data_IF_355595252226
#
_entry.id   IF_355595252226
#
_cell.length_a   1.000
_cell.length_b   1.000
_cell.length_c   1.000
_cell.angle_alpha   90.00
_cell.angle_beta   90.00
_cell.angle_gamma   90.00
#
_symmetry.space_group_name_H-M   'P 1'
#
loop_
_entity.id
_entity.type
_entity.pdbx_description
1 polymer ?
#
# COMPACT_ATOMS: atom_id res chain seq x y z
N UNK A 1 -5.76 -25.32 -20.04
CA UNK A 1 -6.51 -27.18 -19.68
C UNK A 1 -8.28 -26.69 -20.13
N UNK A 2 -9.30 -27.71 -20.68
CA UNK A 2 -10.31 -27.30 -20.76
C UNK A 2 -10.68 -27.86 -18.85
N UNK A 3 -12.28 -27.45 -18.52
CA UNK A 3 -12.73 -28.14 -17.52
C UNK A 3 -13.21 -29.05 -17.57
N UNK A 4 -13.15 -30.18 -18.91
CA UNK A 4 -13.31 -31.14 -18.92
C UNK A 4 -12.17 -31.91 -18.39
N UNK A 5 -11.17 -31.78 -19.01
CA UNK A 5 -9.49 -31.89 -18.29
C UNK A 5 -9.93 -31.65 -17.02
N UNK A 6 -9.50 -30.69 -16.27
CA UNK A 6 -9.05 -30.57 -15.19
C UNK A 6 -10.29 -31.66 -13.95
N UNK A 7 -11.34 -31.66 -14.34
CA UNK A 7 -12.14 -32.27 -13.96
C UNK A 7 -11.79 -33.77 -13.55
N UNK A 8 -10.97 -34.90 -15.00
CA UNK A 8 -10.98 -35.74 -15.26
C UNK A 8 -9.72 -35.71 -14.34
N UNK A 9 -8.51 -34.74 -13.83
CA UNK A 9 -7.51 -35.01 -13.09
C UNK A 9 -7.71 -34.56 -11.83
N UNK A 10 -8.66 -34.27 -11.17
CA UNK A 10 -9.32 -33.72 -10.09
C UNK A 10 -8.93 -35.05 -9.11
N UNK A 11 -8.88 -36.41 -9.38
CA UNK A 11 -8.38 -37.73 -8.33
C UNK A 11 -6.98 -37.43 -7.86
N UNK A 12 -6.36 -36.98 -8.83
CA UNK A 12 -4.74 -36.64 -9.08
C UNK A 12 -4.44 -35.54 -8.11
N UNK A 13 -5.15 -34.22 -8.09
CA UNK A 13 -4.87 -33.17 -7.24
C UNK A 13 -5.57 -33.49 -5.74
N UNK A 14 -6.57 -34.37 -5.96
CA UNK A 14 -6.74 -34.67 -3.93
C UNK A 14 -6.20 -35.85 -3.63
N UNK A 15 -5.51 -36.48 -4.41
CA UNK A 15 -4.14 -37.61 -3.55
C UNK A 15 -3.23 -36.57 -2.94
N UNK A 16 -2.43 -35.71 -3.95
CA UNK A 16 -1.60 -34.37 -4.04
C UNK A 16 -1.68 -33.82 -2.71
N UNK A 17 -3.20 -33.33 -2.83
CA UNK A 17 -3.69 -32.53 -1.91
C UNK A 17 -3.73 -33.45 0.18
N UNK A 18 -4.31 -34.49 -0.25
CA UNK A 18 -4.26 -35.25 1.10
C UNK A 18 -2.64 -35.15 1.44
N UNK A 19 -1.62 -35.78 0.77
CA UNK A 19 -0.14 -35.38 1.32
C UNK A 19 0.43 -34.37 1.58
N UNK A 20 -0.24 -33.28 1.15
CA UNK A 20 0.58 -31.56 1.39
C UNK A 20 -0.28 -31.69 3.01
N UNK A 21 -1.29 -31.99 3.28
CA UNK A 21 -2.20 -32.32 4.40
C UNK A 21 -1.53 -32.66 5.86
N UNK A 22 -1.11 -34.16 5.11
CA UNK A 22 0.00 -35.35 6.32
C UNK A 22 1.08 -34.27 6.59
N UNK A 23 1.80 -33.17 5.98
CA UNK A 23 3.13 -32.23 6.09
C UNK A 23 2.93 -31.75 7.55
N UNK A 24 1.09 -31.65 8.09
CA UNK A 24 1.43 -30.56 9.10
C UNK A 24 1.56 -29.15 9.24
N UNK A 25 1.87 -28.34 8.38
CA UNK A 25 2.49 -27.47 7.78
C UNK A 25 1.77 -26.51 8.48
N UNK A 26 2.42 -25.25 8.97
CA UNK A 26 1.94 -23.79 9.68
C UNK A 26 2.85 -23.02 9.30
N UNK A 27 2.60 -22.06 7.91
CA UNK A 27 3.00 -21.43 7.63
C UNK A 27 1.86 -19.83 6.98
N UNK A 28 2.34 -18.82 7.76
CA UNK A 28 1.42 -17.17 7.32
C UNK A 28 2.05 -16.68 6.45
N UNK A 29 1.26 -16.69 5.60
CA UNK A 29 1.30 -15.91 4.70
C UNK A 29 0.32 -14.63 4.57
N UNK A 30 -0.04 -14.05 5.60
CA UNK A 30 -0.96 -12.87 5.42
C UNK A 30 -1.00 -11.62 5.19
N UNK A 31 0.30 -11.08 6.08
CA UNK A 31 0.81 -10.01 5.93
C UNK A 31 1.86 -9.53 5.40
N UNK A 32 2.05 -8.61 4.54
CA UNK A 32 3.23 -8.12 3.96
C UNK A 32 3.92 -7.65 5.05
N UNK A 33 4.60 -7.98 6.21
CA UNK A 33 5.41 -7.36 7.22
C UNK A 33 6.71 -7.16 6.89
N UNK A 34 8.02 -6.74 7.47
CA UNK A 34 9.28 -6.95 7.66
C UNK A 34 10.00 -8.05 8.14
N UNK A 35 10.65 -9.24 7.43
CA UNK A 35 10.86 -10.23 8.34
C UNK A 35 12.38 -9.80 9.19
N UNK A 36 12.11 -10.56 10.00
CA UNK A 36 13.33 -10.45 11.58
C UNK A 36 14.81 -10.49 10.08
N UNK A 37 15.12 -10.73 9.25
CA UNK A 37 16.33 -10.80 8.43
C UNK A 37 16.44 -9.08 8.25
N UNK A 38 15.12 -8.57 8.00
CA UNK A 38 15.01 -7.15 7.37
C UNK A 38 15.08 -6.24 8.46
N UNK A 39 14.44 -6.39 9.44
CA UNK A 39 14.35 -6.10 10.75
C UNK A 39 16.10 -5.50 11.35
N UNK A 40 16.35 -6.78 11.24
CA UNK A 40 18.36 -6.68 11.72
C UNK A 40 18.77 -5.82 11.07
N UNK A 41 18.84 -5.45 9.52
CA UNK A 41 19.29 -4.66 9.11
C UNK A 41 19.21 -3.38 9.50
N UNK A 42 18.37 -3.03 10.43
CA UNK A 42 18.07 -1.61 11.50
C UNK A 42 18.27 -1.61 12.58
N UNK A 43 18.99 -2.51 13.36
CA UNK A 43 19.46 -2.80 14.72
C UNK A 43 19.90 -1.96 15.24
N UNK A 44 20.95 -1.28 14.70
CA UNK A 44 21.58 0.06 14.90
C UNK A 44 20.57 1.12 15.54
N UNK A 45 19.38 1.04 15.39
CA UNK A 45 18.50 2.17 15.38
C UNK A 45 17.73 2.20 16.91
N UNK A 46 18.45 1.14 17.48
CA UNK A 46 18.22 0.64 18.83
C UNK A 46 18.81 1.13 20.11
N UNK A 47 19.91 1.64 20.00
CA UNK A 47 20.88 2.45 20.10
C UNK A 47 21.27 3.76 20.25
N UNK A 48 20.76 4.62 19.42
CA UNK A 48 20.68 5.89 19.02
C UNK A 48 19.56 6.67 19.61
N UNK A 49 19.72 7.90 19.60
CA UNK A 49 20.13 8.67 18.81
C UNK A 49 21.79 9.05 19.88
N UNK A 50 21.92 8.55 21.11
CA UNK A 50 22.88 8.75 21.43
C UNK A 50 22.98 10.06 22.12
N UNK A 51 22.51 11.28 21.54
CA UNK A 51 22.60 12.49 21.66
C UNK A 51 21.08 12.99 21.50
N UNK A 52 21.12 14.45 22.35
CA UNK A 52 19.36 14.99 22.26
C UNK A 52 19.25 16.53 20.95
N UNK A 53 20.22 16.75 20.34
CA UNK A 53 19.91 18.49 19.81
C UNK A 53 19.84 17.96 18.26
N UNK A 54 19.38 18.60 16.86
CA UNK A 54 19.25 18.56 16.12
C UNK A 54 18.60 20.04 15.93
N UNK A 55 19.61 20.37 14.82
CA UNK A 55 19.71 21.76 14.48
C UNK A 55 19.21 22.96 15.34
N UNK A 56 20.08 22.85 16.10
CA UNK A 56 19.57 24.06 17.43
C UNK A 56 18.28 23.29 18.21
N UNK A 57 17.13 22.21 18.17
CA UNK A 57 16.00 21.84 18.39
C UNK A 57 16.56 21.17 19.32
N UNK A 58 16.48 20.84 21.05
CA UNK A 58 16.60 20.19 21.53
C UNK A 58 14.80 18.94 21.57
N UNK A 59 15.33 18.28 20.87
CA UNK A 59 14.59 16.90 20.75
C UNK A 59 13.69 15.98 22.12
N UNK A 60 14.11 16.22 23.13
CA UNK A 60 13.36 16.11 24.18
C UNK A 60 12.37 16.72 24.76
N UNK A 61 12.50 17.99 24.40
CA UNK A 61 11.19 19.41 24.93
C UNK A 61 9.76 19.29 23.91
N UNK A 62 9.06 19.99 23.89
CA UNK A 62 8.07 20.04 23.17
C UNK A 62 8.69 21.55 22.66
N UNK A 63 7.33 21.62 21.42
CA UNK A 63 7.54 22.36 20.09
C UNK A 63 7.75 21.55 19.35
N UNK A 64 8.36 22.34 17.87
CA UNK A 64 8.25 21.70 16.58
C UNK A 64 7.14 21.02 15.82
N UNK A 65 5.91 21.40 15.50
CA UNK A 65 4.69 20.75 15.00
C UNK A 65 4.85 20.23 14.17
N UNK A 66 5.94 20.80 12.83
CA UNK A 66 6.20 20.38 11.55
C UNK A 66 7.23 18.90 11.89
N UNK A 67 7.58 18.77 12.50
CA UNK A 67 8.79 18.03 12.90
C UNK A 67 10.11 18.38 12.86
N UNK A 68 11.27 17.86 12.78
CA UNK A 68 12.36 18.08 12.57
C UNK A 68 12.91 18.65 11.44
N UNK A 69 14.01 19.49 10.73
CA UNK A 69 13.85 19.88 9.33
C UNK A 69 14.87 19.12 8.39
N UNK A 70 15.88 18.49 9.26
CA UNK A 70 16.60 17.22 8.62
C UNK A 70 15.13 15.82 8.30
N UNK A 71 14.20 15.67 8.85
CA UNK A 71 13.61 14.75 8.87
C UNK A 71 12.24 15.18 7.54
N UNK A 72 11.97 16.63 7.38
CA UNK A 72 11.27 17.00 6.64
C UNK A 72 11.73 17.16 5.24
N UNK A 73 13.03 18.04 4.97
CA UNK A 73 14.03 17.47 4.07
C UNK A 73 13.89 16.10 3.61
N UNK A 74 14.35 14.98 4.30
CA UNK A 74 14.06 13.39 3.86
C UNK A 74 12.89 13.16 3.39
N UNK A 75 11.77 13.29 3.65
CA UNK A 75 10.48 12.68 2.96
C UNK A 75 10.26 13.95 2.22
N UNK A 76 10.80 14.78 1.59
CA UNK A 76 10.43 16.09 0.90
C UNK A 76 11.55 15.20 -0.30
N UNK A 77 12.15 14.79 -0.31
CA UNK A 77 13.36 13.94 -1.27
C UNK A 77 12.68 12.57 -1.50
N UNK A 78 11.97 12.26 -0.98
CA UNK A 78 11.12 10.73 -1.29
C UNK A 78 10.09 11.34 -1.57
N UNK A 79 9.18 12.09 -1.50
CA UNK A 79 8.01 12.58 -2.58
C UNK A 79 7.62 13.54 -3.21
N UNK A 80 9.22 14.10 -3.77
CA UNK A 80 9.65 15.03 -4.50
C UNK A 80 8.52 16.20 -4.25
N UNK A 81 8.85 17.08 -3.62
CA UNK A 81 8.17 18.43 -2.82
C UNK A 81 9.33 19.45 -1.93
N UNK A 82 8.77 20.13 -2.14
CA UNK A 82 9.71 21.45 -0.67
C UNK A 82 9.01 20.94 0.30
N UNK A 83 10.63 20.91 1.01
CA UNK A 83 10.17 20.67 2.94
C UNK A 83 9.17 21.19 3.52
N UNK A 84 8.81 22.69 3.30
CA UNK A 84 8.00 23.37 3.51
C UNK A 84 6.31 23.14 3.55
N UNK A 85 6.10 22.23 2.30
CA UNK A 85 5.27 21.25 2.23
C UNK A 85 5.28 20.30 2.84
N UNK A 86 5.89 19.30 4.01
CA UNK A 86 6.03 18.04 4.42
C UNK A 86 5.91 18.91 5.80
N UNK A 87 5.09 17.57 6.69
CA UNK A 87 5.00 17.46 7.97
C UNK A 87 4.97 15.92 8.56
N UNK A 88 5.80 15.87 9.92
CA UNK A 88 6.25 14.71 9.66
C UNK A 88 5.55 14.42 11.42
N UNK A 89 4.74 13.58 11.02
CA UNK A 89 4.13 12.57 12.33
C UNK A 89 4.65 11.95 13.18
N UNK A 90 3.77 10.48 13.54
CA UNK A 90 3.93 9.52 14.17
C UNK A 90 4.41 8.62 13.70
N UNK A 91 4.27 7.59 13.79
CA UNK A 91 5.22 6.12 13.01
C UNK A 91 4.13 5.62 12.13
N UNK A 92 3.20 5.90 11.59
CA UNK A 92 2.33 5.65 10.90
C UNK A 92 1.45 6.65 9.94
N UNK A 93 1.71 6.30 8.48
CA UNK A 93 1.09 7.10 7.51
C UNK A 93 -0.36 6.90 7.44
N UNK A 94 -0.63 5.39 7.89
CA UNK A 94 -2.17 5.23 7.81
C UNK A 94 -3.04 6.19 8.99
N UNK A 95 -1.97 6.98 10.13
CA UNK A 95 -2.45 7.22 10.99
C UNK A 95 -3.11 8.92 10.56
N UNK A 96 -1.93 9.58 9.72
CA UNK A 96 -2.08 10.49 9.01
C UNK A 96 -3.36 10.43 7.74
N UNK A 97 -3.39 9.47 7.26
CA UNK A 97 -4.18 9.31 6.11
C UNK A 97 -5.96 9.44 6.91
N UNK A 98 -5.91 8.50 8.24
CA UNK A 98 -7.54 8.63 8.83
C UNK A 98 -7.51 10.11 9.36
N UNK A 99 -6.39 10.44 9.73
CA UNK A 99 -6.32 12.24 10.48
C UNK A 99 -6.90 12.89 8.99
N UNK A 100 -6.28 12.55 8.06
CA UNK A 100 -6.64 13.78 7.19
C UNK A 100 -7.94 13.71 6.67
N UNK A 101 -8.70 12.44 6.57
CA UNK A 101 -9.90 12.67 6.35
C UNK A 101 -10.77 12.55 7.30
N UNK A 102 -10.65 12.04 8.25
CA UNK A 102 -11.40 12.79 9.80
C UNK A 102 -11.68 14.47 10.17
N UNK A 103 -10.30 15.19 9.43
CA UNK A 103 -10.67 16.31 9.70
C UNK A 103 -11.40 17.20 8.40
N UNK A 104 -10.98 16.78 7.36
CA UNK A 104 -12.35 16.95 5.91
C UNK A 104 -13.84 16.18 6.34
N UNK A 105 -14.33 15.34 7.16
CA UNK A 105 -15.32 15.25 7.38
C UNK A 105 -16.20 16.36 8.53
N UNK A 106 -14.69 16.68 9.78
CA UNK A 106 -15.42 16.98 10.75
C UNK A 106 -15.27 18.97 10.69
N UNK A 107 -14.69 19.24 9.48
CA UNK A 107 -13.93 20.55 9.39
C UNK A 107 -14.11 20.83 7.74
N UNK A 108 -14.34 20.45 6.91
CA UNK A 108 -13.96 20.57 5.64
C UNK A 108 -12.45 20.45 5.03
N UNK A 109 -12.45 20.37 3.86
CA UNK A 109 -11.26 20.77 2.71
C UNK A 109 -10.94 21.88 2.34
N UNK A 110 -9.83 22.21 2.16
CA UNK A 110 -9.31 23.87 1.20
C UNK A 110 -10.17 23.67 0.29
N UNK A 111 -10.52 24.51 -0.62
CA UNK A 111 -11.75 24.64 -1.75
C UNK A 111 -12.91 24.21 -1.79
N UNK A 112 -13.32 24.08 0.01
CA UNK A 112 -14.99 23.21 0.07
C UNK A 112 -15.66 23.89 0.55
N UNK A 113 -17.26 24.31 0.69
CA UNK A 113 -17.78 25.05 1.32
C UNK A 113 -18.76 24.29 2.83
N UNK A 114 -17.75 23.43 3.15
CA UNK A 114 -17.82 22.73 4.60
C UNK A 114 -17.18 21.32 4.84
N UNK A 115 -18.09 20.93 6.02
CA UNK A 115 -17.45 19.40 6.80
C UNK A 115 -18.37 18.40 5.69
N UNK A 116 -17.52 16.95 5.63
CA UNK A 116 -18.00 16.49 4.62
C UNK A 116 -18.74 15.85 5.47
N UNK A 117 -19.07 15.58 6.54
CA UNK A 117 -19.80 14.92 7.08
C UNK A 117 -21.76 15.78 7.28
N UNK A 118 -21.59 16.73 6.68
CA UNK A 118 -22.67 17.51 6.34
C UNK A 118 -23.31 17.13 4.74
N UNK A 119 -22.00 16.37 4.39
CA UNK A 119 -23.24 16.14 2.47
C UNK A 119 -23.55 14.63 2.94
N UNK A 120 -24.85 14.29 2.11
CA UNK A 120 -25.62 13.16 2.43
C UNK A 120 -25.31 12.38 1.14
N UNK A 121 -24.66 11.06 1.69
CA UNK A 121 -24.71 9.53 0.56
C UNK A 121 -22.81 10.22 0.13
N UNK A 122 -22.03 11.17 1.45
CA UNK A 122 -20.93 11.44 0.62
C UNK A 122 -19.72 9.70 -0.03
N UNK A 123 -18.96 10.34 -0.65
CA UNK A 123 -18.27 9.16 -2.03
C UNK A 123 -17.35 9.16 -2.02
N UNK A 124 -16.41 7.85 -2.09
CA UNK A 124 -14.78 7.70 -2.06
C UNK A 124 -14.59 6.76 -3.03
N UNK A 125 -13.73 6.75 -4.29
CA UNK A 125 -13.14 6.22 -5.19
C UNK A 125 -12.32 5.08 -4.69
N UNK A 126 -12.29 4.04 -4.56
CA UNK A 126 -11.67 2.63 -4.05
C UNK A 126 -10.85 1.93 -5.40
N UNK A 127 -9.98 2.17 -6.01
CA UNK A 127 -9.74 1.18 -6.76
C UNK A 127 -9.29 -0.31 -6.37
N UNK A 128 -9.98 -1.31 -7.13
CA UNK A 128 -9.90 -2.63 -6.50
C UNK A 128 -9.33 -3.67 -7.65
N UNK A 129 -8.41 -5.10 -6.96
CA UNK A 129 -8.01 -5.16 -5.99
C UNK A 129 -7.42 -3.77 -5.38
N UNK A 130 -7.69 -3.66 -3.93
CA UNK A 130 -6.66 -2.38 -3.22
C UNK A 130 -6.22 -2.73 -1.95
N UNK A 131 -5.69 -1.77 -1.45
CA UNK A 131 -5.06 -1.99 0.43
C UNK A 131 -6.84 -1.86 1.38
N UNK A 132 -6.61 -3.13 2.02
CA UNK A 132 -7.86 -3.20 2.94
C UNK A 132 -8.13 -2.15 3.77
N UNK A 133 -6.93 -1.52 4.56
CA UNK A 133 -7.02 -0.56 5.13
C UNK A 133 -7.71 1.14 4.64
N UNK A 134 -7.38 1.33 3.56
CA UNK A 134 -8.45 2.27 3.15
C UNK A 134 -9.06 1.91 2.78
N UNK A 135 -9.85 1.02 2.62
CA UNK A 135 -11.72 0.86 2.70
C UNK A 135 -11.72 0.93 4.01
N UNK A 136 -12.11 0.24 5.03
CA UNK A 136 -12.08 0.31 6.43
C UNK A 136 -12.05 1.87 6.91
N UNK A 137 -10.79 2.34 6.46
CA UNK A 137 -10.85 4.16 7.22
C UNK A 137 -12.18 4.53 6.57
N UNK A 138 -12.57 4.81 5.32
CA UNK A 138 -13.53 5.22 4.19
C UNK A 138 -14.85 4.89 4.81
N UNK A 139 -15.10 3.43 4.64
CA UNK A 139 -16.39 2.69 5.76
C UNK A 139 -16.61 3.70 7.05
N UNK A 140 -15.37 3.37 7.79
CA UNK A 140 -15.15 4.29 9.10
C UNK A 140 -15.81 5.17 9.47
N UNK A 141 -15.71 6.14 8.21
CA UNK A 141 -16.05 7.72 8.57
C UNK A 141 -17.15 8.00 7.51
N UNK A 142 -17.99 6.81 7.36
CA UNK A 142 -19.39 6.30 6.36
C UNK A 142 -19.42 7.25 5.49
N UNK A 143 -18.59 6.80 4.88
CA UNK A 143 -18.48 6.86 2.77
C UNK A 143 -19.12 5.64 2.25
N UNK A 144 -19.77 6.39 1.43
CA UNK A 144 -19.82 5.24 0.26
C UNK A 144 -19.18 4.85 -0.56
N UNK A 145 -18.60 3.66 -0.77
CA UNK A 145 -17.42 3.18 -1.42
C UNK A 145 -17.63 3.00 -2.65
N UNK A 146 -17.44 3.32 -3.83
CA UNK A 146 -17.33 3.48 -5.27
C UNK A 146 -15.93 2.70 -5.67
N UNK A 147 -16.60 1.15 -5.90
CA UNK A 147 -15.37 0.62 -6.54
C UNK A 147 -15.40 0.82 -8.14
N UNK A 148 -13.57 1.03 -8.81
CA UNK A 148 -13.27 0.73 -10.16
C UNK A 148 -12.40 -0.26 -10.54
N UNK A 149 -11.89 -0.79 -11.29
CA UNK A 149 -11.03 -1.45 -11.41
C UNK A 149 -9.55 -0.88 -11.42
N UNK A 150 -9.15 -1.88 -11.16
CA UNK A 150 -7.76 -1.70 -11.11
C UNK A 150 -7.10 -1.96 -12.79
N UNK A 151 -5.96 -1.16 -13.55
CA UNK A 151 -5.41 -1.73 -14.77
C UNK A 151 -4.02 -1.88 -14.41
N UNK A 152 -3.23 -2.40 -15.38
CA UNK A 152 -1.29 -2.50 -15.29
C UNK A 152 -0.94 -0.88 -15.13
N UNK A 153 -1.27 -0.11 -15.18
CA UNK A 153 -0.74 1.54 -15.36
C UNK A 153 -1.50 2.50 -14.30
N UNK A 154 -2.37 1.34 -13.40
CA UNK A 154 -3.23 2.79 -12.75
C UNK A 154 -5.04 1.87 -12.44
N UNK A 155 -5.49 2.81 -11.98
CA UNK A 155 -7.10 2.85 -11.88
C UNK A 155 -8.17 3.02 -13.43
N UNK A 156 -8.80 2.35 -13.83
CA UNK A 156 -9.93 2.29 -14.87
C UNK A 156 -10.33 4.07 -14.89
N UNK A 157 -9.31 4.82 -15.32
CA UNK A 157 -9.93 6.27 -15.31
C UNK A 157 -10.76 6.85 -16.18
N UNK A 158 -10.91 6.04 -17.56
CA UNK A 158 -12.58 6.45 -17.71
C UNK A 158 -14.01 6.48 -16.92
N UNK A 159 -13.72 5.07 -15.86
CA UNK A 159 -14.64 5.39 -14.67
C UNK A 159 -14.30 6.35 -13.70
N UNK A 160 -13.38 6.53 -13.02
CA UNK A 160 -13.03 7.38 -12.39
C UNK A 160 -13.24 8.82 -12.81
N UNK A 161 -13.19 9.10 -13.87
CA UNK A 161 -13.28 10.61 -14.62
C UNK A 161 -14.66 10.77 -14.95
N UNK A 162 -15.42 9.96 -15.19
CA UNK A 162 -17.49 9.65 -14.74
C UNK A 162 -17.54 10.27 -13.79
N UNK A 163 -16.96 8.95 -12.69
CA UNK A 163 -17.62 9.75 -11.36
C UNK A 163 -17.55 10.49 -10.79
N UNK A 164 -16.10 11.31 -10.94
CA UNK A 164 -15.22 12.22 -9.98
C UNK A 164 -15.93 13.39 -10.93
N UNK A 165 -16.65 13.66 -12.69
CA UNK A 165 -16.36 14.66 -13.02
C UNK A 165 -18.62 14.54 -12.99
N UNK A 166 -19.28 13.58 -12.67
CA UNK A 166 -20.57 13.74 -12.35
C UNK A 166 -21.48 14.03 -11.03
N UNK A 167 -20.54 13.93 -10.22
CA UNK A 167 -21.47 13.96 -8.44
C UNK A 167 -20.31 14.81 -8.03
N UNK A 168 -20.40 16.03 -7.49
CA UNK A 168 -19.95 16.87 -6.29
C UNK A 168 -19.92 16.27 -5.17
N UNK A 169 -20.81 15.01 -4.69
CA UNK A 169 -20.67 14.01 -3.28
C UNK A 169 -19.14 13.22 -3.54
N UNK A 170 -19.01 13.03 -4.47
CA UNK A 170 -17.82 12.21 -4.79
C UNK A 170 -15.98 12.73 -3.85
N UNK A 171 -15.69 12.40 -3.22
CA UNK A 171 -14.82 14.05 -2.15
C UNK A 171 -13.61 13.26 -2.27
N UNK A 172 -12.77 11.66 -2.77
CA UNK A 172 -11.37 11.51 -3.15
C UNK A 172 -11.43 10.24 -3.85
N UNK A 173 -10.38 9.78 -3.54
CA UNK A 173 -9.94 8.35 -4.40
C UNK A 173 -8.06 7.95 -3.77
N UNK A 174 -8.17 6.68 -3.41
CA UNK A 174 -7.35 5.84 -2.78
C UNK A 174 -6.02 5.70 -4.04
N UNK A 175 -4.70 6.06 -3.92
CA UNK A 175 -4.09 5.42 -5.35
C UNK A 175 -3.00 5.25 -4.06
N UNK A 176 -2.43 3.93 -4.60
CA UNK A 176 -0.84 3.43 -4.13
C UNK A 176 0.03 3.51 -5.58
N UNK A 177 0.42 4.73 -5.89
CA UNK A 177 1.15 4.93 -7.15
C UNK A 177 1.98 3.81 -7.87
N UNK A 178 2.96 3.32 -6.93
CA UNK A 178 4.25 2.29 -6.75
C UNK A 178 4.11 1.11 -6.33
N UNK A 179 4.04 0.20 -6.84
CA UNK A 179 4.16 -1.39 -6.35
C UNK A 179 2.52 -1.44 -5.66
N UNK A 180 1.74 -0.92 -6.54
CA UNK A 180 0.78 -1.37 -5.66
C UNK A 180 -0.03 -2.80 -4.97
N UNK A 181 -0.61 -2.18 -3.86
CA UNK A 181 -1.29 -3.61 -2.96
C UNK A 181 -2.75 -3.77 -3.42
N UNK A 182 -2.57 -5.08 -4.22
CA UNK A 182 -1.48 -6.11 -3.94
C UNK A 182 -1.16 -6.11 -5.84
N UNK A 183 -1.61 -5.74 -6.73
CA UNK A 183 -1.36 -5.80 -7.85
C UNK A 183 -0.01 -5.41 -8.33
N UNK A 184 0.57 -5.01 -7.61
CA UNK A 184 2.40 -4.39 -8.57
C UNK A 184 2.40 -3.67 -9.34
N UNK A 185 1.30 -3.18 -9.71
CA UNK A 185 1.16 -2.22 -10.77
C UNK A 185 2.09 -0.86 -10.29
N UNK A 186 2.83 -0.19 -11.55
CA UNK A 186 2.93 1.38 -11.09
C UNK A 186 2.62 2.55 -12.08
N UNK A 187 1.32 3.50 -11.45
CA UNK A 187 0.46 4.49 -12.40
C UNK A 187 1.68 4.67 -13.55
N UNK A 188 0.85 4.76 -14.48
CA UNK A 188 1.75 5.32 -15.83
C UNK A 188 1.47 7.15 -16.43
N UNK A 189 2.40 7.59 -16.97
CA UNK A 189 1.90 9.33 -17.39
C UNK A 189 0.41 9.43 -17.63
N UNK A 190 -0.03 8.87 -18.14
CA UNK A 190 -1.16 9.25 -18.80
C UNK A 190 -2.42 9.19 -17.71
N UNK A 191 -2.04 8.24 -17.13
CA UNK A 191 -2.87 8.16 -15.42
C UNK A 191 -2.77 9.53 -14.63
N UNK A 192 -1.43 9.60 -14.50
CA UNK A 192 -1.23 10.54 -13.80
C UNK A 192 -1.76 11.90 -14.06
N UNK A 193 -1.76 12.19 -15.58
CA UNK A 193 -2.29 13.30 -16.13
C UNK A 193 -3.79 13.61 -16.01
N UNK A 194 -4.42 12.60 -16.30
CA UNK A 194 -5.95 12.43 -16.03
C UNK A 194 -6.12 12.76 -14.34
N UNK A 195 -5.55 11.80 -13.74
CA UNK A 195 -5.57 12.29 -12.13
C UNK A 195 -5.73 13.94 -11.68
N UNK A 196 -4.30 14.33 -12.25
CA UNK A 196 -4.11 15.78 -11.81
C UNK A 196 -5.11 16.91 -12.84
N UNK A 197 -5.79 16.56 -14.10
CA UNK A 197 -6.72 17.25 -14.82
C UNK A 197 -8.22 17.18 -14.53
N UNK A 198 -8.40 16.24 -14.34
CA UNK A 198 -9.81 15.41 -14.29
C UNK A 198 -10.81 16.62 -13.57
N UNK A 199 -12.27 16.75 -14.54
CA UNK A 199 -13.09 16.97 -13.54
C UNK A 199 -13.73 16.50 -12.01
N UNK A 200 -13.88 17.15 -11.14
CA UNK A 200 -14.07 17.06 -9.92
C UNK A 200 -14.32 17.96 -9.25
N UNK A 201 -14.86 18.12 -7.33
CA UNK A 201 -15.32 18.89 -6.70
C UNK A 201 -14.00 19.54 -6.41
N UNK A 202 -14.78 21.02 -6.01
CA UNK A 202 -13.04 21.71 -5.37
C UNK A 202 -12.43 21.76 -4.63
N UNK A 203 -13.07 20.61 -3.19
CA UNK A 203 -12.24 19.98 -2.61
C UNK A 203 -12.00 18.38 -2.70
N UNK A 204 -12.20 17.84 -3.59
CA UNK A 204 -12.10 16.62 -4.18
C UNK A 204 -10.14 16.22 -3.59
N UNK A 205 -10.17 14.95 -3.19
CA UNK A 205 -8.82 14.71 -2.72
C UNK A 205 -8.62 13.68 -3.28
N UNK A 206 -6.94 13.60 -3.76
CA UNK A 206 -6.47 12.13 -3.98
C UNK A 206 -5.35 12.10 -3.28
N UNK A 207 -5.72 11.23 -2.24
CA UNK A 207 -4.71 10.66 -1.16
C UNK A 207 -3.79 9.34 -1.67
N UNK A 208 -2.77 9.94 -1.46
CA UNK A 208 -1.72 9.27 -2.60
C UNK A 208 -0.41 8.41 -1.45
N UNK A 209 -0.66 7.48 -0.78
CA UNK A 209 -0.38 6.59 -0.39
C UNK A 209 1.11 5.71 -1.38
N UNK A 210 2.28 6.87 -0.98
CA UNK A 210 3.58 6.15 -1.61
C UNK A 210 4.61 5.17 -0.67
N UNK A 211 4.01 4.12 -0.01
CA UNK A 211 4.41 3.52 1.22
C UNK A 211 5.42 2.38 0.71
N UNK A 212 5.44 2.54 -1.09
CA UNK A 212 6.65 1.59 -1.08
C UNK A 212 7.96 2.53 -2.45
N UNK A 213 7.28 4.34 -2.47
CA UNK A 213 8.45 4.68 -3.11
C UNK A 213 10.03 4.22 -3.25
N UNK A 214 10.43 3.37 -2.02
CA UNK A 214 11.72 3.67 -2.41
C UNK A 214 12.16 1.81 -2.12
N UNK A 215 11.08 1.01 -2.77
CA UNK A 215 11.04 -0.55 -2.26
C UNK A 215 10.98 -1.26 -3.85
N UNK A 216 12.28 -1.08 -4.40
CA UNK A 216 12.66 -1.79 -5.81
C UNK A 216 13.40 -3.32 -5.35
N UNK A 217 12.86 -4.23 -6.27
CA UNK A 217 13.54 -5.51 -5.88
C UNK A 217 14.54 -5.33 -6.86
N UNK A 218 14.58 -4.51 -8.02
CA UNK A 218 15.84 -4.74 -8.93
C UNK A 218 16.31 -3.04 -9.10
N UNK A 219 17.45 -3.29 -9.91
CA UNK A 219 17.62 -1.86 -10.13
C UNK A 219 17.15 -1.10 -11.21
N UNK A 220 16.47 -1.80 -12.39
CA UNK A 220 15.38 -0.73 -12.82
C UNK A 220 14.43 0.06 -12.20
N UNK A 221 14.44 1.22 -12.09
CA UNK A 221 13.50 1.86 -11.87
C UNK A 221 11.98 2.15 -12.17
N UNK A 222 11.01 2.57 -11.63
CA UNK A 222 10.04 2.61 -12.75
C UNK A 222 9.94 4.31 -11.92
N UNK A 223 9.92 4.70 -13.74
CA UNK A 223 9.72 6.67 -13.49
C UNK A 223 8.56 6.81 -12.96
N UNK A 224 8.01 7.26 -11.70
CA UNK A 224 6.72 7.96 -11.70
C UNK A 224 6.85 9.27 -11.33
N UNK A 225 5.86 9.80 -12.20
CA UNK A 225 6.01 11.39 -12.42
C UNK A 225 5.45 12.32 -11.05
N UNK A 226 5.69 13.27 -11.25
CA UNK A 226 5.40 14.20 -10.16
C UNK A 226 4.14 14.48 -10.21
N UNK A 227 3.18 13.86 -8.69
CA UNK A 227 2.31 14.68 -9.34
C UNK A 227 1.47 15.55 -8.45
N UNK A 228 2.32 16.01 -7.53
CA UNK A 228 2.18 17.34 -6.99
C UNK A 228 2.25 18.67 -8.15
N UNK A 229 3.34 18.32 -8.93
CA UNK A 229 3.44 19.50 -10.37
C UNK A 229 2.45 19.15 -11.14
N UNK A 230 2.23 18.34 -11.33
CA UNK A 230 1.33 18.13 -12.39
C UNK A 230 0.09 18.38 -12.15
N UNK A 231 -0.58 18.48 -10.75
CA UNK A 231 -2.06 18.76 -10.23
C UNK A 231 -1.63 20.36 -9.93
N UNK A 232 -0.63 21.24 -10.13
CA UNK A 232 -0.18 22.44 -10.29
C UNK A 232 -0.63 23.32 -10.87
N UNK A 233 0.36 22.62 -12.37
CA UNK A 233 -0.21 22.79 -13.52
C UNK A 233 -1.35 22.54 -14.23
N UNK A 234 -1.62 22.05 -13.60
CA UNK A 234 -3.62 21.48 -13.87
C UNK A 234 -4.61 22.68 -13.58
N UNK A 235 -4.20 23.72 -12.49
CA UNK A 235 -4.39 24.64 -12.04
C UNK A 235 -5.14 23.95 -10.49
N UNK A 236 -4.79 22.56 -10.20
CA UNK A 236 -5.47 21.66 -8.68
C UNK A 236 -4.86 21.23 -7.91
N UNK A 237 -4.01 22.39 -7.83
CA UNK A 237 -2.60 22.19 -6.54
C UNK A 237 -3.34 21.59 -5.25
N UNK A 238 -4.31 21.74 -4.92
CA UNK A 238 -5.13 21.47 -3.38
C UNK A 238 -5.68 19.68 -3.52
N UNK A 239 -5.50 19.32 -4.72
CA UNK A 239 -6.08 18.13 -5.14
C UNK A 239 -5.50 16.69 -4.21
N UNK A 240 -4.17 16.43 -4.31
CA UNK A 240 -3.50 16.05 -3.72
C UNK A 240 -2.58 15.87 -2.47
N UNK A 241 -2.90 14.80 -1.52
CA UNK A 241 -2.00 14.32 -0.44
C UNK A 241 -1.62 13.33 -0.25
N UNK A 242 0.09 13.35 -0.31
CA UNK A 242 0.64 12.46 -0.56
C UNK A 242 1.42 11.87 0.94
N UNK A 243 1.51 10.66 1.40
CA UNK A 243 1.91 9.74 2.55
C UNK A 243 3.19 9.31 2.31
N UNK A 244 4.39 8.97 3.14
CA UNK A 244 5.31 8.25 3.15
C UNK A 244 5.32 7.57 4.45
N UNK A 245 6.10 6.31 4.38
CA UNK A 245 7.20 5.77 6.04
C UNK A 245 7.68 5.08 5.99
N UNK A 246 8.60 5.27 6.91
CA UNK A 246 9.61 4.10 7.11
C UNK A 246 9.20 2.74 7.83
N UNK A 247 7.91 2.61 7.78
CA UNK A 247 7.81 1.30 8.49
C UNK A 247 7.96 0.33 7.85
N UNK A 248 7.69 0.21 6.81
CA UNK A 248 8.77 -1.11 5.61
C UNK A 248 10.21 -0.90 5.30
N UNK A 249 10.66 0.37 5.91
CA UNK A 249 11.98 0.71 5.53
C UNK A 249 12.91 0.17 7.08
N UNK A 250 12.67 0.64 8.14
CA UNK A 250 13.19 -0.04 8.83
C UNK A 250 12.12 -0.60 10.45
N UNK A 251 12.10 -0.58 11.10
CA UNK A 251 11.57 -0.73 12.62
C UNK A 251 9.60 -0.47 12.55
N UNK A 252 9.26 -0.84 11.95
CA UNK A 252 7.79 -0.51 11.94
C UNK A 252 6.85 0.20 13.37
N UNK A 253 7.47 -0.63 14.53
CA UNK A 253 7.02 -0.18 15.71
C UNK A 253 7.49 1.18 16.62
N UNK A 254 8.62 1.71 15.50
CA UNK A 254 9.38 2.96 16.07
C UNK A 254 9.63 3.61 14.26
N UNK A 255 9.04 3.38 13.33
CA UNK A 255 9.06 4.49 12.06
C UNK A 255 8.61 5.58 12.20
N UNK A 256 8.71 6.38 11.70
CA UNK A 256 8.71 7.57 11.25
C UNK A 256 7.71 8.20 9.69
N UNK A 257 7.03 8.55 9.88
CA UNK A 257 5.48 9.06 8.69
C UNK A 257 5.65 10.35 8.76
N UNK A 258 5.53 10.80 7.25
CA UNK A 258 5.04 12.04 7.01
C UNK A 258 3.70 12.67 5.73
N UNK A 259 3.15 13.34 5.61
CA UNK A 259 2.30 13.45 5.06
C UNK A 259 3.04 15.25 4.24
N UNK A 260 2.58 15.01 2.58
CA UNK A 260 3.51 16.10 1.87
C UNK A 260 2.11 16.85 1.14
N UNK A 261 1.49 17.97 1.15
CA UNK A 261 0.35 18.87 0.50
C UNK A 261 0.75 20.55 -0.44
N UNK A 262 -0.32 20.88 -0.87
CA UNK A 262 -0.04 21.92 -1.17
C UNK A 262 -0.09 23.08 0.00
N UNK A 263 0.35 24.21 -0.14
CA UNK A 263 -0.21 24.92 0.94
C UNK A 263 -0.45 25.43 1.67
N UNK A 264 -1.89 25.50 0.85
CA UNK A 264 -3.73 25.56 1.63
C UNK A 264 -3.54 24.61 2.70
N UNK A 265 -3.07 22.83 1.80
CA UNK A 265 -3.76 22.23 2.49
C UNK A 265 -2.46 21.83 3.73
N UNK A 266 -1.62 22.55 4.08
CA UNK A 266 -0.59 22.20 4.77
C UNK A 266 -0.79 23.57 5.83
N UNK A 267 -1.28 24.41 5.23
CA UNK A 267 -1.75 25.56 6.12
C UNK A 267 -2.96 24.91 7.36
N UNK A 268 -4.06 24.09 6.75
CA UNK A 268 -5.14 24.17 6.98
C UNK A 268 -4.45 22.45 8.54
N UNK A 269 -3.53 21.24 7.88
CA UNK A 269 -3.19 20.73 8.58
C UNK A 269 -2.87 21.44 9.68
N UNK A 270 -1.51 22.04 9.79
CA UNK A 270 -0.85 22.85 10.90
C UNK A 270 -2.19 23.45 11.92
N UNK A 271 -3.06 24.27 11.77
CA UNK A 271 -3.97 24.89 12.44
C UNK A 271 -4.94 23.42 13.34
N UNK A 272 -5.09 22.51 12.62
CA UNK A 272 -5.83 21.59 13.39
C UNK A 272 -4.67 20.71 14.68
N UNK A 273 -3.42 20.79 13.81
CA UNK A 273 -2.03 20.47 14.65
C UNK A 273 -1.91 21.02 15.73
N UNK A 274 -2.59 22.31 15.97
CA UNK A 274 -2.10 23.18 17.06
C UNK A 274 -3.12 22.94 18.07
N UNK A 275 -3.96 22.40 17.74
CA UNK A 275 -4.89 21.89 18.50
C UNK A 275 -4.41 20.24 19.51
N UNK A 276 -4.37 19.74 18.08
CA UNK A 276 -4.34 18.27 18.60
C UNK A 276 -3.06 17.83 19.45
N UNK A 277 -1.93 18.39 19.33
CA UNK A 277 -0.30 18.06 19.34
C UNK A 277 0.39 19.17 20.02
N UNK A 278 1.21 19.35 20.64
CA UNK A 278 2.52 20.39 20.89
C UNK A 278 3.65 19.70 19.87
N UNK A 279 3.60 18.62 19.65
CA UNK A 279 5.09 18.27 18.84
C UNK A 279 4.83 16.89 18.75
N UNK A 280 5.64 16.17 17.49
CA UNK A 280 5.72 14.63 17.19
C UNK A 280 6.92 14.45 18.30
N UNK A 281 6.98 12.93 17.92
CA UNK A 281 8.15 12.47 18.55
C UNK A 281 9.66 12.58 17.54
N UNK A 282 10.35 13.85 18.11
CA UNK A 282 11.53 14.02 17.57
C UNK A 282 12.61 13.70 18.08
N UNK A 283 12.59 12.62 19.43
CA UNK A 283 13.97 11.90 19.25
C UNK A 283 13.71 10.54 18.54
N UNK A 284 12.62 10.04 17.75
CA UNK A 284 12.72 9.12 17.09
C UNK A 284 12.91 9.50 15.79
N UNK A 285 12.25 10.97 15.37
CA UNK A 285 12.98 11.65 14.10
C UNK A 285 14.53 11.77 13.90
N UNK A 286 14.85 12.08 15.03
CA UNK A 286 16.62 12.56 15.08
C UNK A 286 17.39 10.79 15.37
N UNK A 287 16.77 10.09 15.83
CA UNK A 287 17.29 8.31 15.39
C UNK A 287 17.34 8.11 14.30
N UNK A 288 16.15 8.24 13.49
CA UNK A 288 16.08 7.65 11.83
C UNK A 288 17.24 8.54 11.06
N UNK A 289 17.48 10.32 11.41
CA UNK A 289 18.05 11.21 10.79
C UNK A 289 19.53 10.52 11.07
N UNK A 290 20.26 9.86 12.45
CA UNK A 290 21.21 9.73 12.43
C UNK A 290 21.34 8.30 11.78
N UNK A 291 21.15 7.82 11.45
CA UNK A 291 21.17 6.10 11.29
C UNK A 291 21.27 6.63 9.30
N UNK A 292 20.22 6.97 9.07
CA UNK A 292 20.26 7.06 7.28
C UNK A 292 21.29 8.36 7.01
N UNK A 293 21.22 9.79 7.92
CA UNK A 293 22.14 10.78 7.23
C UNK A 293 21.77 11.76 6.06
N UNK A 294 20.70 10.56 5.37
CA UNK A 294 20.34 11.24 4.05
C UNK A 294 19.80 10.37 3.03
N UNK A 295 18.98 10.93 2.22
CA UNK A 295 18.69 9.80 1.36
C UNK A 295 18.92 8.51 0.31
N UNK A 296 20.59 8.81 -0.24
CA UNK A 296 21.53 7.94 -0.44
C UNK A 296 21.72 7.22 0.09
N UNK A 297 21.85 7.06 1.68
CA UNK A 297 22.27 5.79 2.62
C UNK A 297 21.02 5.42 2.73
N UNK A 298 20.09 6.15 2.82
CA UNK A 298 18.58 4.98 2.79
C UNK A 298 17.99 4.22 1.00
N UNK A 299 18.38 4.94 0.38
CA UNK A 299 18.56 3.73 -1.33
C UNK A 299 19.67 2.60 -0.84
N UNK A 300 20.59 2.72 -0.04
CA UNK A 300 21.24 1.73 -0.03
C UNK A 300 21.21 0.65 1.05
N UNK A 301 20.65 1.08 2.24
CA UNK A 301 19.87 0.40 2.75
C UNK A 301 18.70 -0.67 2.21
N UNK A 302 17.93 0.28 0.99
CA UNK A 302 17.41 -0.25 0.57
C UNK A 302 17.37 -1.61 -0.26
N UNK A 303 18.25 -1.16 -0.98
CA UNK A 303 18.91 -2.44 -2.10
C UNK A 303 19.38 -3.88 -1.41
N UNK A 304 20.09 -3.68 0.56
CA UNK A 304 19.95 -4.46 1.16
C UNK A 304 18.92 -5.39 1.38
N UNK A 305 17.29 -4.63 1.45
CA UNK A 305 16.25 -5.25 1.75
C UNK A 305 15.49 -6.18 0.36
N UNK A 306 15.80 -5.05 -1.05
CA UNK A 306 16.04 -6.05 -1.72
C UNK A 306 16.67 -7.31 -2.35
N UNK A 307 18.12 -7.79 -1.71
CA UNK A 307 18.54 -9.19 -1.92
C UNK A 307 18.28 -9.70 -1.03
N UNK A 308 17.22 -9.73 0.43
CA UNK A 308 16.71 -10.51 1.00
C UNK A 308 15.32 -10.88 0.54
N UNK A 309 14.36 -9.37 -0.15
CA UNK A 309 12.82 -10.28 -0.90
C UNK A 309 13.31 -10.47 -2.62
N UNK A 310 13.91 -10.19 -2.69
CA UNK A 310 13.88 -10.76 -4.46
C UNK A 310 13.93 -12.47 -4.71
N UNK A 311 14.74 -13.17 -3.95
CA UNK A 311 14.75 -14.17 -4.03
C UNK A 311 13.11 -15.11 -3.40
N UNK A 312 12.51 -14.26 -2.60
CA UNK A 312 11.47 -14.90 -2.42
C UNK A 312 9.84 -14.83 -3.34
N UNK A 313 10.38 -13.28 -3.76
CA UNK A 313 9.28 -12.96 -5.16
C UNK A 313 9.43 -14.31 -6.27
N UNK A 314 11.06 -14.49 -6.61
CA UNK A 314 11.33 -15.36 -7.90
C UNK A 314 10.79 -16.75 -7.59
N UNK A 315 10.95 -16.99 -6.27
CA UNK A 315 10.49 -18.44 -5.63
C UNK A 315 8.84 -18.77 -6.10
N UNK A 316 8.62 -17.32 -5.65
CA UNK A 316 6.35 -17.44 -5.54
C UNK A 316 6.75 -17.69 -7.76
N UNK A 317 6.89 -16.90 -8.18
CA UNK A 317 7.06 -16.79 -9.93
C UNK A 317 7.41 -18.34 -10.23
N UNK A 318 8.22 -18.48 -10.03
CA UNK A 318 8.68 -20.05 -10.32
C UNK A 318 7.77 -21.58 -10.16
N UNK A 319 7.43 -21.37 -8.89
CA UNK A 319 6.33 -22.22 -8.91
C UNK A 319 5.13 -22.84 -9.16
N UNK A 320 4.17 -21.05 -9.34
CA UNK A 320 2.96 -20.72 -9.90
C UNK A 320 3.31 -20.98 -11.22
N UNK A 321 4.38 -20.55 -11.83
CA UNK A 321 4.81 -21.06 -13.52
C UNK A 321 4.90 -22.77 -13.61
N UNK A 322 5.49 -23.18 -12.42
CA UNK A 322 5.31 -24.97 -12.97
C UNK A 322 4.08 -25.54 -12.92
N UNK A 323 3.68 -25.09 -11.53
CA UNK A 323 2.19 -25.80 -11.10
C UNK A 323 0.99 -25.39 -11.96
N UNK A 324 0.92 -24.15 -12.55
CA UNK A 324 -0.07 -23.62 -13.02
C UNK A 324 0.06 -22.82 -14.20
N UNK A 325 1.46 -22.63 -15.19
CA UNK A 325 1.48 -22.17 -16.16
C UNK A 325 1.25 -23.02 -17.37
N UNK A 326 0.27 -22.67 -18.49
CA UNK A 326 -0.30 -23.11 -19.08
C UNK A 326 -1.66 -24.05 -19.06
N UNK A 327 -2.22 -24.26 -17.74
CA UNK A 327 -3.45 -24.32 -17.62
C UNK A 327 -4.28 -23.62 -17.38
N UNK A 328 -4.36 -22.30 -17.75
CA UNK A 328 -5.17 -21.21 -18.44
C UNK A 328 -6.18 -21.32 -17.28
N UNK A 329 -5.83 -21.01 -15.95
CA UNK A 329 -6.40 -21.06 -14.95
C UNK A 329 -6.18 -20.10 -13.49
N UNK A 330 -4.96 -19.75 -14.23
CA UNK A 330 -4.16 -18.77 -13.32
C UNK A 330 -3.79 -17.73 -13.91
N UNK A 331 -3.47 -16.52 -13.41
CA UNK A 331 -2.96 -15.14 -14.04
C UNK A 331 -2.03 -14.44 -12.71
N UNK A 332 -0.88 -13.93 -13.18
CA UNK A 332 -0.35 -13.70 -11.14
C UNK A 332 0.65 -12.73 -11.89
N UNK A 333 0.85 -11.12 -11.01
CA UNK A 333 1.05 -10.43 -11.27
C UNK A 333 2.94 -10.76 -11.01
N UNK A 334 3.45 -9.75 -11.88
CA UNK A 334 5.51 -10.13 -11.43
C UNK A 334 6.09 -8.10 -11.71
N UNK A 335 5.87 -8.02 -10.48
CA UNK A 335 6.00 -6.94 -9.87
C UNK A 335 7.40 -6.28 -10.13
N UNK A 336 8.06 -5.29 -9.88
CA UNK A 336 9.44 -4.53 -9.63
C UNK A 336 9.51 -4.40 -8.51
N UNK A 337 9.09 -4.54 -7.80
CA UNK A 337 9.05 -4.11 -6.46
C UNK A 337 8.09 -4.51 -5.32
N UNK A 338 7.78 -3.42 -4.13
CA UNK A 338 6.63 -3.64 -3.25
C UNK A 338 6.91 -4.67 -2.50
N UNK A 339 5.57 -5.42 -2.30
CA UNK A 339 5.15 -6.60 -1.00
C UNK A 339 4.41 -7.63 -1.47
N UNK A 340 3.83 -7.56 -2.60
CA UNK A 340 2.98 -8.35 -2.99
C UNK A 340 2.88 -8.88 -4.06
N UNK A 341 1.98 -9.73 -4.59
CA UNK A 341 1.90 -10.63 -5.61
C UNK A 341 0.60 -10.66 -5.28
N UNK A 342 -0.80 -10.17 -6.65
CA UNK A 342 -2.03 -10.61 -7.12
C UNK A 342 -1.74 -11.80 -7.75
N UNK A 343 -2.51 -12.58 -7.73
CA UNK A 343 -2.94 -14.05 -8.32
C UNK A 343 -4.30 -14.07 -8.57
N UNK A 344 -5.10 -14.00 -9.47
CA UNK A 344 -6.29 -14.44 -10.04
C UNK A 344 -6.80 -15.39 -10.98
N UNK A 345 -7.55 -15.79 -9.99
CA UNK A 345 -8.05 -17.65 -10.68
C UNK A 345 -9.50 -17.34 -10.89
N UNK A 346 -10.20 -18.93 -11.61
CA UNK A 346 -11.20 -18.50 -12.49
C UNK A 346 -12.49 -18.21 -11.24
N UNK A 347 -13.52 -17.60 -11.55
CA UNK A 347 -14.88 -17.13 -10.83
C UNK A 347 -15.13 -17.57 -9.99
N UNK A 348 -14.92 -17.27 -8.55
CA UNK A 348 -15.87 -18.31 -7.73
C UNK A 348 -15.00 -19.06 -7.21
N UNK A 349 -13.59 -18.86 -7.19
CA UNK A 349 -12.46 -20.06 -6.86
C UNK A 349 -11.91 -19.69 -5.51
N UNK A 350 -11.20 -17.99 -5.06
CA UNK A 350 -10.62 -17.92 -4.59
C UNK A 350 -11.24 -18.21 -3.12
N UNK A 351 -12.48 -18.16 -2.44
CA UNK A 351 -12.69 -18.81 -0.99
C UNK A 351 -12.40 -19.93 -0.96
N UNK A 352 -12.97 -20.95 -2.01
CA UNK A 352 -12.89 -22.64 -1.70
C UNK A 352 -11.18 -22.42 -1.73
N UNK A 353 -9.96 -21.77 -2.70
CA UNK A 353 -8.98 -22.01 -2.80
C UNK A 353 -8.09 -21.43 -1.55
N UNK A 354 -8.81 -20.40 -0.85
CA UNK A 354 -8.06 -19.70 0.30
C UNK A 354 -8.44 -21.01 1.79
N UNK A 355 -9.80 -21.45 1.79
CA UNK A 355 -10.25 -22.60 2.24
C UNK A 355 -9.32 -23.62 2.36
N UNK A 356 -9.49 -24.34 1.52
CA UNK A 356 -8.57 -25.66 1.25
C UNK A 356 -6.97 -24.84 1.97
N UNK A 357 -6.08 -24.25 1.52
CA UNK A 357 -4.55 -23.73 1.95
C UNK A 357 -4.55 -23.61 3.55
N UNK A 358 -5.84 -22.99 3.58
CA UNK A 358 -6.06 -22.79 5.34
C UNK A 358 -5.60 -24.30 6.22
N UNK A 359 -6.86 -25.73 5.98
CA UNK A 359 -7.02 -26.39 6.03
C UNK A 359 -6.12 -27.41 5.77
N UNK A 360 -4.78 -27.15 4.89
CA UNK A 360 -3.25 -27.68 4.98
C UNK A 360 -2.39 -26.67 5.17
N UNK A 361 -2.81 -26.25 6.11
CA UNK A 361 -1.81 -25.29 7.24
C UNK A 361 -1.29 -24.01 6.32
N UNK A 362 -1.80 -24.18 5.24
CA UNK A 362 -1.10 -22.21 4.85
C UNK A 362 -2.36 -21.17 5.08
N UNK A 363 -1.95 -20.38 5.81
CA UNK A 363 -2.85 -19.10 6.14
C UNK A 363 -3.01 -18.14 4.77
N UNK A 364 -3.62 -17.88 4.70
CA UNK A 364 -3.82 -16.63 3.39
C UNK A 364 -4.54 -15.30 3.93
N UNK A 365 -4.15 -14.13 3.69
CA UNK A 365 -4.95 -13.10 3.10
C UNK A 365 -6.80 -13.76 3.31
N UNK A 366 -7.64 -13.24 3.42
CA UNK A 366 -9.10 -13.59 3.23
C UNK A 366 -9.29 -13.37 1.86
N UNK A 367 -10.07 -14.29 1.07
CA UNK A 367 -10.62 -13.92 0.27
C UNK A 367 -11.47 -12.64 -0.08
N UNK A 368 -11.69 -11.95 -0.78
CA UNK A 368 -12.34 -10.42 -1.20
C UNK A 368 -11.91 -9.28 -0.33
N UNK A 369 -10.69 -9.47 0.69
CA UNK A 369 -10.39 -8.40 1.99
C UNK A 369 -9.47 -7.17 0.56
N UNK A 370 -9.21 -7.80 -0.37
CA UNK A 370 -8.52 -6.61 -1.20
C UNK A 370 -9.50 -5.95 -2.05
N UNK A 371 -11.08 -6.06 -1.76
CA UNK A 371 -12.06 -4.81 -2.09
C UNK A 371 -12.63 -4.51 -1.12
N UNK A 372 -13.74 -3.26 -1.44
CA UNK A 372 -14.52 -2.84 -0.86
C UNK A 372 -15.39 -3.93 0.10
N UNK A 373 -15.76 -3.49 1.38
CA UNK A 373 -16.66 -4.47 2.15
C UNK A 373 -15.93 -6.29 2.29
N UNK A 374 -14.78 -6.32 2.14
CA UNK A 374 -14.40 -7.48 1.94
C UNK A 374 -14.70 -8.24 1.10
N UNK A 375 -15.34 -7.95 -0.12
CA UNK A 375 -15.90 -8.82 -1.06
C UNK A 375 -15.61 -8.61 -2.68
N UNK A 376 -15.36 -9.33 -2.92
CA UNK A 376 -14.58 -9.57 -4.23
C UNK A 376 -15.96 -10.04 -5.25
N UNK A 377 -16.63 -9.08 -5.90
CA UNK A 377 -17.51 -9.47 -6.99
C UNK A 377 -17.31 -10.92 -8.07
N UNK A 378 -16.53 -10.96 -7.81
CA UNK A 378 -15.91 -12.30 -8.72
C UNK A 378 -15.37 -13.08 -7.97
N UNK A 379 -15.19 -12.98 -6.77
CA UNK A 379 -14.48 -14.37 -6.22
C UNK A 379 -12.92 -14.94 -6.64
N UNK A 380 -12.50 -14.36 -7.00
CA UNK A 380 -11.57 -14.09 -7.91
C UNK A 380 -9.82 -14.49 -7.30
N UNK A 381 -9.69 -13.38 -6.59
CA UNK A 381 -8.33 -12.40 -6.38
C UNK A 381 -7.47 -13.29 -5.17
N UNK A 382 -6.75 -13.53 -5.37
CA UNK A 382 -5.49 -14.36 -3.93
C UNK A 382 -4.73 -13.21 -4.02
N UNK A 383 -4.92 -12.18 -2.33
CA UNK A 383 -3.36 -11.93 -2.21
C UNK A 383 -2.31 -12.60 -1.60
N UNK A 384 -1.14 -12.84 -2.51
CA UNK A 384 0.31 -13.25 -2.24
C UNK A 384 1.24 -12.23 -1.30
N UNK A 385 1.54 -12.79 0.12
CA UNK A 385 2.50 -12.03 0.78
C UNK A 385 3.83 -12.37 1.28
N UNK A 386 5.03 -12.59 0.05
CA UNK A 386 5.85 -13.78 0.75
C UNK A 386 7.41 -12.86 1.53
N UNK A 387 6.76 -11.82 2.09
CA UNK A 387 8.21 -11.33 2.68
C UNK A 387 8.48 -11.39 3.83
N UNK A 388 7.29 -11.87 4.52
CA UNK A 388 7.59 -12.42 5.77
C UNK A 388 8.34 -13.77 6.31
N UNK A 389 7.89 -14.93 5.10
CA UNK A 389 8.38 -16.12 5.65
C UNK A 389 9.62 -16.17 5.39
N UNK A 390 10.35 -17.21 5.96
CA UNK A 390 11.93 -17.91 5.15
C UNK A 390 11.38 -18.15 3.59
N UNK A 391 12.90 -18.10 3.02
CA UNK A 391 12.74 -18.74 1.60
C UNK A 391 11.35 -19.95 1.31
N UNK A 392 12.11 -20.85 2.38
CA UNK A 392 11.55 -22.32 1.99
C UNK A 392 10.51 -22.61 2.22
N UNK A 393 9.69 -21.51 3.30
CA UNK A 393 8.48 -21.50 3.45
C UNK A 393 7.98 -21.06 2.85
N UNK A 394 7.90 -19.73 2.09
CA UNK A 394 7.60 -19.36 0.52
C UNK A 394 7.25 -20.29 -0.55
N UNK A 395 8.43 -20.80 -0.60
CA UNK A 395 7.93 -22.29 -1.88
C UNK A 395 6.37 -23.01 -1.46
N UNK A 396 6.81 -23.72 -0.46
CA UNK A 396 5.86 -24.55 0.25
C UNK A 396 4.80 -24.63 0.06
N UNK A 397 4.29 -22.97 1.12
CA UNK A 397 3.49 -22.12 0.60
C UNK A 397 2.80 -22.02 -0.32
N UNK A 398 3.14 -21.60 -1.59
CA UNK A 398 2.96 -21.52 -3.17
C UNK A 398 2.70 -22.87 -3.59
N UNK A 399 3.43 -23.62 -3.43
CA UNK A 399 3.38 -25.31 -3.71
C UNK A 399 2.04 -25.95 -3.46
N UNK A 400 1.59 -25.70 -1.73
CA UNK A 400 0.24 -26.28 -1.29
C UNK A 400 -0.77 -25.16 -1.97
N UNK A 401 -1.00 -23.90 -2.22
CA UNK A 401 -1.84 -23.24 -3.31
C UNK A 401 -2.16 -23.60 -4.18
N UNK A 402 -0.96 -23.67 -5.41
CA UNK A 402 -1.09 -24.19 -6.33
C UNK A 402 -2.13 -25.81 -6.69
N UNK A 403 -2.15 -26.06 -5.79
CA UNK A 403 -2.67 -27.60 -5.49
C UNK A 403 -4.34 -27.16 -5.21
N UNK A 404 -4.37 -25.75 -4.56
CA UNK A 404 -5.82 -25.44 -3.62
C UNK A 404 -6.58 -25.09 -4.96
N UNK A 405 -5.31 -24.32 -5.48
CA UNK A 405 -6.50 -23.81 -7.21
C UNK A 405 -6.82 -24.52 -7.84
N UNK A 406 -6.11 -25.76 -8.62
CA UNK A 406 -5.97 -26.80 -9.19
C UNK A 406 -7.55 -27.23 -8.68
N UNK A 407 -7.77 -27.93 -7.71
CA UNK A 407 -8.95 -28.21 -6.78
C UNK A 407 -10.36 -27.26 -6.87
N UNK A 408 -10.02 -26.34 -6.45
CA UNK A 408 -11.16 -25.64 -6.43
C UNK A 408 -11.74 -25.04 -8.01
N UNK A 409 -10.76 -24.83 -8.72
CA UNK A 409 -11.06 -24.97 -10.41
C UNK A 409 -11.61 -26.40 -11.07
N UNK A 410 -11.54 -27.04 -10.19
CA UNK A 410 -12.26 -28.47 -10.79
C UNK A 410 -13.21 -28.87 -10.33
N UNK A 411 -13.82 -28.24 -9.39
CA UNK A 411 -15.17 -28.05 -8.80
C UNK A 411 -16.43 -27.80 -9.80
#
# INVERSE_FOLDING_TARGET
>A
MSNCELRARRREFLDEYARLKDLSLSLDMTRGKPSAEQLDLSDALLSLPGESEAGGVDTRNYGGADGLAGARQLFAEILEVPPDNVLVGGNASLTLMYETLARACLFGAPGGSGPWSGIENKKFICPAPGYDRHFTITEHLGFELLLVPMRDDGPDMDEVESLAGGDDSVKGIWCVPKYHNPTGACYGADTLARLASMRAAPDFRILWDNAYAEHHLFDDRPALGNIAQLCKEAGNADRVVQFASTSKICHPGSGVAAMAASDANIADARAHLAVQTIGPDKVNQLRLLKFFGGIENLRAHMKKHAALLRPKFEAVWEVLERELGGLGIAEWSKPRGGYFISLDIPDGCAARAVQLAAEAGVTLTAAGATFPHGKDPRDRNIRIAPTFPPLDDVRRACEVLAVCVKLAASE
#
